data_IF_280027183600
#
_entry.id   IF_280027183600
#
_cell.length_a   1.000
_cell.length_b   1.000
_cell.length_c   1.000
_cell.angle_alpha   90.00
_cell.angle_beta   90.00
_cell.angle_gamma   90.00
#
_symmetry.space_group_name_H-M   'P 1'
#
loop_
_entity.id
_entity.type
_entity.pdbx_description
1 polymer ?
#
# COMPACT_ATOMS: atom_id res chain seq x y z
N UNK A 1 18.51 9.07 -8.09
CA UNK A 1 17.35 10.30 -8.88
C UNK A 1 16.29 10.36 -8.41
N UNK A 2 15.59 10.88 -6.95
CA UNK A 2 14.08 10.33 -6.66
C UNK A 2 13.16 11.61 -8.30
N UNK A 3 13.05 10.88 -8.54
CA UNK A 3 11.40 11.79 -9.50
C UNK A 3 10.54 12.37 -8.37
N UNK A 4 9.69 13.65 -8.70
CA UNK A 4 8.81 14.07 -7.43
C UNK A 4 8.05 12.45 -7.48
N UNK A 5 7.84 12.04 -6.53
CA UNK A 5 7.15 10.79 -6.43
C UNK A 5 5.87 10.64 -6.42
N UNK A 6 5.07 11.91 -5.92
CA UNK A 6 3.41 12.11 -5.97
C UNK A 6 2.90 13.06 -7.32
N UNK A 7 1.97 12.53 -7.59
CA UNK A 7 1.97 13.04 -9.21
C UNK A 7 0.22 13.45 -8.60
N UNK A 8 -0.05 14.27 -8.19
CA UNK A 8 -1.37 14.84 -7.52
C UNK A 8 -2.69 15.05 -8.66
N UNK A 9 -2.19 15.17 -10.14
CA UNK A 9 -2.82 15.44 -11.20
C UNK A 9 -3.80 13.96 -11.42
N UNK A 10 -2.53 12.50 -11.53
CA UNK A 10 -3.09 11.09 -12.01
C UNK A 10 -3.32 10.59 -10.45
N UNK A 11 -3.04 11.25 -9.43
CA UNK A 11 -3.69 10.64 -8.32
C UNK A 11 -2.65 9.51 -8.19
N UNK A 12 -1.26 9.58 -8.60
CA UNK A 12 -0.31 8.30 -8.33
C UNK A 12 0.62 8.24 -6.98
N UNK A 13 1.51 7.52 -6.60
CA UNK A 13 2.64 7.48 -5.97
C UNK A 13 3.27 6.83 -6.59
N UNK A 14 4.67 7.17 -6.60
CA UNK A 14 5.71 6.29 -7.34
C UNK A 14 6.67 5.89 -6.82
N UNK A 15 6.54 4.32 -6.48
CA UNK A 15 7.77 3.72 -5.84
C UNK A 15 8.53 2.85 -6.42
N UNK A 16 9.69 3.67 -6.00
CA UNK A 16 11.00 3.37 -6.23
C UNK A 16 11.76 2.30 -5.88
N UNK A 17 12.37 1.17 -6.40
CA UNK A 17 12.98 0.17 -6.09
C UNK A 17 12.56 -0.41 -4.98
N UNK A 18 11.46 -0.87 -4.43
CA UNK A 18 11.16 -1.53 -3.61
C UNK A 18 11.58 -2.68 -3.25
N UNK A 19 11.86 -3.46 -1.96
CA UNK A 19 12.45 -4.26 -1.67
C UNK A 19 12.30 -5.64 -2.23
N UNK A 20 11.43 -6.27 -2.67
CA UNK A 20 10.73 -6.45 -3.52
C UNK A 20 10.14 -6.07 -5.19
N UNK A 21 10.30 -6.82 -6.31
CA UNK A 21 9.43 -6.43 -7.51
C UNK A 21 10.28 -5.04 -8.15
N UNK A 22 9.05 -4.95 -9.07
CA UNK A 22 9.96 -3.29 -9.94
C UNK A 22 9.17 -2.09 -9.25
N UNK A 23 9.88 -0.92 -9.93
CA UNK A 23 9.58 0.29 -9.41
C UNK A 23 7.87 0.36 -10.06
N UNK A 24 7.02 1.11 -9.81
CA UNK A 24 5.51 1.48 -10.10
C UNK A 24 4.50 2.63 -10.09
N UNK A 25 4.08 2.82 -10.54
CA UNK A 25 3.00 3.84 -10.05
C UNK A 25 1.46 2.91 -9.20
N UNK A 26 1.87 3.81 -8.04
CA UNK A 26 0.23 2.85 -7.48
C UNK A 26 -0.32 4.11 -7.49
N UNK A 27 -1.85 3.86 -7.56
CA UNK A 27 -2.86 4.82 -7.30
C UNK A 27 -3.35 5.07 -6.26
N UNK A 28 -3.55 6.05 -5.61
CA UNK A 28 -3.92 6.65 -3.99
C UNK A 28 -5.40 7.17 -4.52
N UNK A 29 -6.08 7.00 -3.60
CA UNK A 29 -7.44 7.72 -2.81
C UNK A 29 -7.17 9.27 -2.96
N UNK A 30 -8.09 10.15 -3.20
CA UNK A 30 -8.37 11.73 -3.48
C UNK A 30 -7.60 12.14 -2.41
N UNK A 31 -7.95 11.61 -1.31
CA UNK A 31 -7.87 12.09 0.53
C UNK A 31 -6.43 12.42 0.94
N UNK A 32 -6.01 11.28 0.41
CA UNK A 32 -4.46 10.55 0.38
C UNK A 32 -3.36 11.46 -0.62
N UNK A 33 -3.79 11.53 -1.67
CA UNK A 33 -2.69 12.35 -2.70
C UNK A 33 -2.89 13.79 -1.88
N UNK A 34 -4.38 14.59 -1.39
CA UNK A 34 -4.31 15.66 -0.83
C UNK A 34 -3.56 15.77 0.95
N UNK A 35 -3.43 15.17 1.20
CA UNK A 35 -2.82 14.71 2.43
C UNK A 35 -1.44 14.71 2.40
N UNK A 36 -0.82 14.43 1.24
CA UNK A 36 0.46 13.99 0.52
C UNK A 36 1.23 15.26 0.40
N UNK A 37 0.28 15.90 -0.48
CA UNK A 37 0.70 17.62 -1.25
C UNK A 37 0.50 18.15 0.14
N UNK A 38 -0.15 18.93 0.86
CA UNK A 38 0.01 19.41 2.04
C UNK A 38 1.21 19.07 3.39
N UNK A 39 1.28 17.81 3.16
CA UNK A 39 2.43 17.25 4.20
C UNK A 39 3.74 17.35 3.59
N UNK A 40 3.86 17.73 2.01
CA UNK A 40 5.16 18.13 1.24
C UNK A 40 5.56 19.29 1.15
N UNK A 41 4.59 19.91 0.89
CA UNK A 41 4.38 21.82 0.97
C UNK A 41 5.00 21.93 2.17
N UNK A 42 4.49 21.17 3.33
CA UNK A 42 4.87 21.58 4.85
C UNK A 42 6.33 21.38 5.11
N UNK A 43 6.63 20.42 4.50
CA UNK A 43 7.93 19.43 5.31
C UNK A 43 9.19 19.75 4.38
N UNK A 44 9.04 19.55 3.13
CA UNK A 44 9.79 19.77 2.34
C UNK A 44 10.57 21.29 1.84
N UNK A 45 11.79 21.42 1.88
CA UNK A 45 12.01 23.15 1.33
C UNK A 45 11.90 23.26 -0.02
N UNK A 46 11.12 24.61 -0.01
CA UNK A 46 10.91 24.93 -1.31
C UNK A 46 12.34 25.14 -2.39
N UNK A 47 12.40 24.84 -3.63
CA UNK A 47 13.33 25.45 -4.62
C UNK A 47 14.76 24.83 -4.61
N UNK A 48 14.99 23.77 -3.65
CA UNK A 48 16.53 23.43 -3.46
C UNK A 48 17.10 22.76 -4.39
N UNK A 49 16.31 22.04 -5.31
CA UNK A 49 16.50 21.70 -6.70
C UNK A 49 17.41 19.80 -6.49
N UNK A 50 17.34 20.05 -4.56
CA UNK A 50 17.57 18.70 -3.86
C UNK A 50 16.51 17.91 -3.91
N UNK A 51 16.92 16.60 -4.59
CA UNK A 51 15.44 15.41 -4.29
C UNK A 51 15.97 14.77 -3.03
N UNK A 52 14.83 14.61 -2.16
CA UNK A 52 14.92 14.14 -1.33
C UNK A 52 13.42 13.14 -0.80
N UNK A 53 13.72 12.55 -0.10
CA UNK A 53 13.01 11.10 0.31
C UNK A 53 11.55 12.38 0.67
N UNK A 54 10.02 11.71 0.27
CA UNK A 54 8.85 12.54 1.15
C UNK A 54 9.19 12.17 2.72
N UNK A 55 9.34 11.24 3.39
CA UNK A 55 9.34 10.96 4.56
C UNK A 55 10.54 11.49 5.25
N UNK A 56 11.39 12.29 6.13
CA UNK A 56 12.66 12.35 6.35
C UNK A 56 12.60 11.38 7.44
N UNK A 57 13.88 11.18 7.71
CA UNK A 57 14.39 10.30 8.65
C UNK A 57 15.33 11.66 9.86
N UNK A 58 15.89 10.53 10.46
CA UNK A 58 16.73 11.33 11.49
C UNK A 58 17.77 12.37 11.36
N UNK A 59 18.37 11.74 9.92
CA UNK A 59 19.58 12.08 9.30
C UNK A 59 19.04 13.23 8.03
N UNK A 60 19.20 14.73 7.90
CA UNK A 60 19.42 15.36 6.61
C UNK A 60 18.97 14.22 5.43
N UNK A 61 18.34 14.42 4.22
CA UNK A 61 18.43 14.06 2.92
C UNK A 61 18.37 12.33 3.08
N UNK A 62 18.43 11.53 4.14
CA UNK A 62 17.63 10.02 4.11
C UNK A 62 16.47 10.08 4.62
N UNK A 63 15.95 9.09 4.24
CA UNK A 63 14.84 8.61 4.61
C UNK A 63 14.95 7.76 5.87
N UNK A 64 13.19 7.77 6.03
CA UNK A 64 13.04 6.84 7.13
C UNK A 64 13.69 5.37 6.69
N UNK A 65 14.31 5.10 8.00
CA UNK A 65 14.30 3.73 8.36
C UNK A 65 13.60 3.08 9.07
N UNK A 66 13.40 1.28 8.40
CA UNK A 66 12.49 0.52 9.03
C UNK A 66 11.78 0.39 10.18
N UNK A 67 12.98 1.16 11.24
CA UNK A 67 13.36 0.88 12.91
C UNK A 67 12.81 1.73 13.37
N UNK A 68 12.92 3.07 12.17
CA UNK A 68 12.07 4.51 12.77
C UNK A 68 10.68 4.41 12.26
N UNK A 69 10.10 3.99 11.16
CA UNK A 69 9.14 3.91 10.74
C UNK A 69 8.19 2.41 11.92
N UNK A 70 8.85 1.65 12.74
CA UNK A 70 8.35 0.68 13.17
C UNK A 70 8.21 1.72 14.84
N UNK A 71 8.99 2.24 15.27
CA UNK A 71 9.26 3.02 16.40
C UNK A 71 8.05 3.72 16.80
N UNK A 72 7.91 4.59 15.84
CA UNK A 72 6.62 5.89 15.41
C UNK A 72 5.44 4.98 15.27
N UNK A 73 5.31 3.78 14.53
CA UNK A 73 3.87 2.93 14.88
C UNK A 73 4.03 2.88 16.15
N UNK A 74 4.70 1.63 16.53
CA UNK A 74 4.16 1.59 18.34
C UNK A 74 3.59 3.00 18.92
N UNK A 75 4.44 3.64 18.68
CA UNK A 75 4.23 5.16 19.66
C UNK A 75 2.49 5.29 19.61
N UNK A 76 2.20 5.17 17.92
CA UNK A 76 0.55 6.04 17.53
C UNK A 76 -0.02 4.84 18.45
N UNK A 77 0.54 3.68 17.87
CA UNK A 77 -0.65 2.54 18.45
C UNK A 77 -0.73 2.65 19.89
N UNK A 78 0.10 2.91 20.88
CA UNK A 78 -0.36 3.10 21.96
C UNK A 78 -0.80 4.34 22.59
N UNK A 79 -0.89 5.39 21.58
CA UNK A 79 -1.88 6.56 21.80
C UNK A 79 -3.39 6.54 21.08
N UNK A 80 -3.06 5.34 20.92
CA UNK A 80 -4.62 5.06 19.88
C UNK A 80 -5.35 3.84 20.70
N UNK A 81 -6.45 4.01 20.37
CA UNK A 81 -7.34 2.84 20.76
C UNK A 81 -7.45 1.52 19.99
N UNK A 82 -6.57 1.41 19.32
CA UNK A 82 -6.34 0.07 18.34
C UNK A 82 -5.99 -0.64 18.91
N UNK A 83 -6.29 -1.88 18.09
CA UNK A 83 -5.38 -3.53 18.58
C UNK A 83 -3.77 -3.53 18.96
N UNK A 84 -3.75 -4.10 19.98
CA UNK A 84 -2.52 -3.83 20.59
C UNK A 84 -1.91 -4.73 19.77
N UNK A 85 -2.41 -6.15 19.38
CA UNK A 85 -1.01 -7.16 18.63
C UNK A 85 -1.25 -6.23 17.30
N UNK A 86 -1.62 -5.49 16.29
CA UNK A 86 -1.54 -4.92 15.17
C UNK A 86 0.03 -4.54 15.02
N UNK A 87 0.30 -5.12 13.83
CA UNK A 87 1.56 -4.50 13.33
C UNK A 87 1.31 -3.77 11.48
N UNK A 88 2.63 -3.45 11.36
CA UNK A 88 2.45 -2.46 10.20
C UNK A 88 1.88 -3.53 9.10
N UNK A 89 2.06 -5.23 9.63
CA UNK A 89 1.76 -5.94 8.22
C UNK A 89 0.72 -6.17 8.35
N UNK A 90 -0.01 -5.87 9.73
CA UNK A 90 -1.31 -6.53 9.87
C UNK A 90 -2.34 -5.23 8.88
N UNK A 91 -1.42 -4.06 8.39
CA UNK A 91 -2.42 -3.33 7.58
C UNK A 91 -2.67 -3.53 6.31
N UNK A 92 -1.49 -3.89 6.08
CA UNK A 92 -1.22 -4.94 4.50
C UNK A 92 -2.21 -6.23 4.29
N UNK A 93 -2.21 -6.99 5.20
CA UNK A 93 -3.09 -8.19 5.35
C UNK A 93 -4.57 -7.27 5.02
N UNK A 94 -4.81 -6.67 5.75
CA UNK A 94 -6.23 -5.63 5.89
C UNK A 94 -6.58 -5.30 4.67
N UNK A 95 -5.63 -4.55 3.87
CA UNK A 95 -5.65 -3.97 2.90
C UNK A 95 -5.94 -5.23 1.56
N UNK A 96 -5.23 -5.75 1.72
CA UNK A 96 -4.88 -7.09 0.35
C UNK A 96 -6.90 -7.77 0.87
N UNK A 97 -7.07 -8.41 2.05
CA UNK A 97 -8.42 -8.71 2.51
C UNK A 97 -9.87 -7.73 1.81
N UNK A 98 -9.91 -6.50 2.13
CA UNK A 98 -10.92 -5.84 1.97
C UNK A 98 -10.54 -5.67 0.03
N UNK A 99 -9.22 -5.30 -0.53
CA UNK A 99 -9.36 -5.38 -2.05
C UNK A 99 -10.04 -6.71 -2.49
N UNK A 100 -10.13 -7.90 -2.22
CA UNK A 100 -10.11 -9.11 -3.14
C UNK A 100 -11.24 -8.66 -2.69
N UNK A 101 -12.14 -8.52 -1.28
CA UNK A 101 -13.50 -8.77 -1.43
C UNK A 101 -14.21 -8.03 -1.85
N UNK A 102 -13.65 -6.61 -2.19
CA UNK A 102 -14.73 -5.98 -3.19
C UNK A 102 -14.60 -5.84 -4.27
N UNK A 103 -13.53 -6.35 -4.83
CA UNK A 103 -13.38 -6.89 -5.86
C UNK A 103 -13.97 -8.29 -6.95
N UNK A 104 -15.10 -8.74 -5.82
CA UNK A 104 -15.78 -9.98 -5.51
C UNK A 104 -14.69 -11.23 -5.83
N UNK A 105 -13.41 -11.26 -5.56
CA UNK A 105 -12.66 -12.06 -5.47
C UNK A 105 -11.43 -12.39 -6.73
N UNK A 106 -11.06 -11.19 -7.57
CA UNK A 106 -10.02 -11.14 -8.40
C UNK A 106 -8.68 -10.78 -7.32
N UNK A 107 -8.21 -12.01 -7.75
CA UNK A 107 -6.70 -12.56 -6.94
C UNK A 107 -6.04 -11.03 -7.99
N UNK A 108 -5.97 -11.31 -9.15
CA UNK A 108 -5.15 -10.90 -9.63
C UNK A 108 -4.47 -8.86 -9.78
N UNK A 109 -6.10 -8.40 -9.51
CA UNK A 109 -5.94 -7.24 -9.15
C UNK A 109 -5.32 -6.89 -7.63
N UNK A 110 -5.96 -7.94 -6.73
CA UNK A 110 -5.42 -7.76 -5.70
C UNK A 110 -3.55 -7.63 -5.44
N UNK A 111 -2.92 -8.80 -5.74
CA UNK A 111 -1.49 -8.77 -6.10
C UNK A 111 -0.99 -7.89 -7.06
N UNK A 112 -1.72 -6.98 -7.80
CA UNK A 112 -1.17 -5.99 -8.35
C UNK A 112 -1.05 -4.24 -7.22
N UNK A 113 -2.36 -4.55 -6.89
CA UNK A 113 -2.56 -3.79 -5.72
C UNK A 113 -1.22 -3.39 -4.88
N UNK A 114 -1.29 -4.65 -4.33
CA UNK A 114 0.09 -5.14 -3.63
C UNK A 114 1.64 -4.81 -4.04
N UNK A 115 1.38 -4.95 -5.52
CA UNK A 115 3.08 -5.26 -5.97
C UNK A 115 3.77 -6.70 -6.10
N UNK A 116 3.05 -7.62 -5.62
CA UNK A 116 3.53 -9.22 -5.79
C UNK A 116 3.71 -9.25 -7.05
N UNK A 117 4.97 -10.10 -7.53
CA UNK A 117 5.71 -10.32 -8.66
C UNK A 117 5.31 -11.49 -9.07
N UNK A 118 4.66 -12.41 -7.55
CA UNK A 118 4.43 -13.66 -7.36
C UNK A 118 2.92 -14.00 -6.61
N UNK A 119 2.28 -14.41 -7.69
CA UNK A 119 0.83 -14.69 -7.02
C UNK A 119 0.56 -15.60 -5.93
N UNK A 120 1.79 -16.78 -5.70
CA UNK A 120 1.57 -17.65 -4.40
C UNK A 120 1.56 -16.89 -3.18
N UNK A 121 1.96 -15.41 -2.87
CA UNK A 121 2.09 -14.64 -1.99
C UNK A 121 1.02 -13.95 -1.85
N UNK A 122 -0.04 -13.98 -2.24
CA UNK A 122 -1.11 -13.49 -2.74
C UNK A 122 -2.41 -15.02 -2.49
N UNK A 123 -2.19 -15.89 -2.86
CA UNK A 123 -3.15 -17.26 -2.47
C UNK A 123 -3.86 -17.62 -0.66
N UNK A 124 -2.51 -16.58 -0.02
CA UNK A 124 -3.30 -16.08 1.79
C UNK A 124 -4.48 -15.80 1.73
N UNK A 125 -4.72 -14.83 1.22
CA UNK A 125 -6.16 -14.30 1.15
C UNK A 125 -7.46 -14.86 0.19
N UNK A 126 -7.17 -15.87 -0.47
CA UNK A 126 -8.00 -16.90 -0.94
C UNK A 126 -8.97 -17.54 0.10
N UNK A 127 -10.17 -16.92 -0.01
CA UNK A 127 -11.11 -17.93 0.44
C UNK A 127 -11.73 -18.95 -0.49
N UNK A 128 -11.67 -20.50 0.42
CA UNK A 128 -11.82 -21.37 -0.40
C UNK A 128 -13.70 -21.64 0.01
N UNK A 129 -13.87 -21.63 -1.02
CA UNK A 129 -15.85 -21.80 -1.12
C UNK A 129 -16.03 -22.64 -2.38
N UNK A 130 -16.29 -24.02 -2.15
CA UNK A 130 -16.38 -25.15 -3.19
C UNK A 130 -17.79 -25.39 -3.59
N UNK A 131 -18.84 -24.19 -2.87
CA UNK A 131 -20.33 -24.50 -3.14
C UNK A 131 -20.12 -23.18 -3.83
N UNK A 132 -19.68 -22.12 -3.58
CA UNK A 132 -19.54 -21.40 -5.35
C UNK A 132 -19.40 -21.93 -5.82
N UNK A 133 -18.07 -22.04 -6.26
CA UNK A 133 -17.79 -23.58 -7.23
C UNK A 133 -19.07 -24.36 -8.18
N UNK A 134 -19.78 -25.66 -7.22
CA UNK A 134 -20.32 -26.51 -7.75
C UNK A 134 -21.56 -25.00 -8.34
N UNK A 135 -22.19 -24.04 -7.39
CA UNK A 135 -23.16 -22.97 -7.80
C UNK A 135 -22.80 -22.40 -9.05
N UNK A 136 -21.54 -22.33 -9.30
CA UNK A 136 -21.52 -21.67 -10.69
C UNK A 136 -20.86 -22.41 -12.02
N UNK A 137 -20.62 -23.29 -11.76
CA UNK A 137 -20.55 -24.86 -12.77
C UNK A 137 -21.98 -24.90 -13.05
N UNK A 138 -22.81 -25.10 -12.24
CA UNK A 138 -24.51 -25.57 -12.73
C UNK A 138 -25.20 -24.11 -13.22
N UNK A 139 -24.41 -22.84 -13.54
CA UNK A 139 -25.20 -21.72 -13.79
C UNK A 139 -24.24 -21.93 -14.91
N UNK A 140 -23.63 -22.08 -15.60
CA UNK A 140 -22.74 -22.02 -16.84
C UNK A 140 -23.70 -23.12 -17.85
N UNK A 141 -23.32 -24.40 -17.20
CA UNK A 141 -24.23 -25.36 -17.81
C UNK A 141 -25.77 -25.98 -17.11
N UNK A 142 -26.35 -25.12 -17.35
CA UNK A 142 -28.32 -25.24 -16.99
C UNK A 142 -28.34 -26.36 -17.93
N UNK A 143 -29.25 -27.51 -17.12
CA UNK A 143 -29.78 -28.49 -17.63
C UNK A 143 -31.14 -27.98 -17.85
#
# INVERSE_FOLDING_TARGET
MYSRPLDTKSRTLFIENPKRGKSRHHPIPLCLSKLLENYMDRKLPVGTGTIMPIFQGRHPGKGLSEKQVRDRFEKWKRLSDIRQNLTLHSFRAGYATLLYKTSHGDLLLTARALGHTDLQTTERYLEKDPERLFSLIAKIFPL
#
